data_IF_542402792440
#
_entry.id   IF_542402792440
#
_cell.length_a   1.000
_cell.length_b   1.000
_cell.length_c   1.000
_cell.angle_alpha   90.00
_cell.angle_beta   90.00
_cell.angle_gamma   90.00
#
_symmetry.space_group_name_H-M   'P 1'
#
loop_
_entity.id
_entity.type
_entity.pdbx_description
1 polymer ?
#
# COMPACT_ATOMS: atom_id res chain seq x y z
N UNK A 1 -92.95 7.21 38.13
CA UNK A 1 -93.28 7.88 37.29
C UNK A 1 -92.30 7.03 35.85
N UNK A 2 -92.57 6.37 35.54
CA UNK A 2 -93.07 5.94 34.42
C UNK A 2 -93.31 6.47 32.77
N UNK A 3 -92.43 5.88 32.28
CA UNK A 3 -92.84 5.90 30.29
C UNK A 3 -90.99 6.27 30.23
N UNK A 4 -90.59 5.87 28.89
CA UNK A 4 -90.78 5.02 27.93
C UNK A 4 -89.37 4.61 26.91
N UNK A 5 -89.56 3.61 25.94
CA UNK A 5 -88.69 3.49 24.95
C UNK A 5 -88.16 4.28 23.91
N UNK A 6 -87.35 3.90 23.54
CA UNK A 6 -87.18 3.84 21.71
C UNK A 6 -85.61 3.23 21.82
N UNK A 7 -85.33 2.35 20.78
CA UNK A 7 -85.38 1.62 19.95
C UNK A 7 -84.92 2.45 18.81
N UNK A 8 -83.27 1.87 18.13
CA UNK A 8 -83.07 2.15 17.31
C UNK A 8 -81.99 1.04 16.77
N UNK A 9 -82.19 0.00 15.76
CA UNK A 9 -81.88 -0.52 15.10
C UNK A 9 -80.41 -0.28 14.69
N UNK A 10 -79.27 -1.46 14.97
CA UNK A 10 -77.91 -1.14 13.97
C UNK A 10 -77.58 -2.72 13.44
N UNK A 11 -77.06 -2.64 12.50
CA UNK A 11 -76.81 -3.89 11.25
C UNK A 11 -75.86 -4.56 12.00
N UNK A 12 -75.65 -6.07 12.18
CA UNK A 12 -74.20 -6.68 12.45
C UNK A 12 -73.74 -6.59 10.97
N UNK A 13 -72.55 -6.09 10.62
CA UNK A 13 -71.79 -6.57 9.52
C UNK A 13 -71.24 -7.96 9.98
N UNK A 14 -71.26 -8.93 9.57
CA UNK A 14 -70.21 -10.33 9.37
C UNK A 14 -69.96 -10.41 8.25
N UNK A 15 -68.61 -10.03 8.09
CA UNK A 15 -67.36 -10.21 7.71
C UNK A 15 -66.88 -11.87 7.59
N UNK A 16 -67.40 -12.46 6.33
CA UNK A 16 -67.00 -13.76 6.16
C UNK A 16 -65.56 -12.90 5.44
N UNK A 17 -64.59 -14.25 6.35
CA UNK A 17 -62.91 -14.00 6.06
C UNK A 17 -62.93 -15.30 4.67
N UNK A 18 -62.90 -14.91 3.39
CA UNK A 18 -62.57 -15.89 2.59
C UNK A 18 -60.91 -15.95 2.92
N UNK A 19 -60.55 -17.27 3.07
CA UNK A 19 -59.37 -17.69 2.87
C UNK A 19 -59.66 -18.31 1.40
N UNK A 20 -58.98 -17.43 0.82
CA UNK A 20 -58.93 -17.76 -0.44
C UNK A 20 -57.35 -18.63 -0.66
N UNK A 21 -57.22 -20.08 -0.92
CA UNK A 21 -55.62 -20.08 -0.79
C UNK A 21 -54.74 -19.62 -2.16
N UNK A 22 -53.77 -18.84 -1.74
CA UNK A 22 -52.88 -18.61 -2.61
C UNK A 22 -52.08 -19.41 -2.72
N UNK A 23 -51.85 -20.19 -3.57
CA UNK A 23 -50.84 -21.68 -3.72
C UNK A 23 -49.64 -19.94 -4.53
N UNK A 24 -48.99 -19.78 -3.13
CA UNK A 24 -47.39 -19.07 -3.64
C UNK A 24 -47.02 -20.55 -4.44
N UNK A 25 -46.89 -19.92 -5.54
CA UNK A 25 -46.22 -20.70 -6.50
C UNK A 25 -44.41 -20.84 -6.18
N UNK A 26 -44.02 -21.50 -5.01
CA UNK A 26 -42.03 -20.96 -4.27
C UNK A 26 -41.41 -21.48 -5.81
N UNK A 27 -40.99 -19.98 -6.41
CA UNK A 27 -40.37 -20.27 -7.04
C UNK A 27 -38.97 -19.76 -6.68
N UNK A 28 -38.23 -21.09 -6.46
CA UNK A 28 -36.75 -21.24 -5.70
C UNK A 28 -36.05 -19.26 -6.02
N UNK A 29 -35.76 -18.63 -5.48
CA UNK A 29 -35.50 -17.06 -5.53
C UNK A 29 -33.87 -17.51 -6.05
N UNK A 30 -33.89 -16.76 -7.28
CA UNK A 30 -32.18 -16.73 -8.09
C UNK A 30 -31.77 -15.85 -7.79
N UNK A 31 -29.91 -16.28 -7.28
CA UNK A 31 -28.98 -15.30 -6.13
C UNK A 31 -28.12 -15.01 -7.30
N UNK A 32 -26.89 -14.01 -7.41
CA UNK A 32 -25.70 -14.27 -8.22
C UNK A 32 -24.82 -14.94 -7.56
N UNK A 33 -24.35 -15.66 -8.19
CA UNK A 33 -23.03 -16.46 -8.18
C UNK A 33 -21.83 -16.07 -8.89
N UNK A 34 -20.86 -15.94 -8.38
CA UNK A 34 -19.43 -16.38 -8.92
C UNK A 34 -18.95 -17.31 -9.20
N UNK A 35 -18.73 -17.95 -10.00
CA UNK A 35 -18.24 -18.65 -11.03
C UNK A 35 -17.06 -18.46 -11.13
N UNK A 36 -15.41 -19.77 -10.78
CA UNK A 36 -14.55 -20.04 -11.04
C UNK A 36 -14.22 -21.02 -11.38
N UNK A 37 -13.61 -20.73 -12.55
CA UNK A 37 -13.07 -22.28 -14.01
C UNK A 37 -11.62 -22.24 -14.19
N UNK A 38 -11.20 -23.64 -14.38
CA UNK A 38 -10.00 -24.14 -14.24
C UNK A 38 -9.43 -23.72 -15.76
N UNK A 39 -9.15 -22.46 -15.99
CA UNK A 39 -8.38 -22.23 -17.62
C UNK A 39 -7.40 -23.35 -18.41
N UNK A 40 -6.44 -23.81 -17.82
CA UNK A 40 -6.22 -24.84 -18.19
C UNK A 40 -6.48 -26.02 -18.15
N UNK A 41 -7.75 -26.26 -17.85
CA UNK A 41 -8.75 -27.37 -18.46
C UNK A 41 -9.75 -27.23 -19.68
N UNK A 42 -9.79 -25.80 -20.74
CA UNK A 42 -10.44 -25.76 -21.55
C UNK A 42 -10.61 -26.53 -23.07
N UNK A 43 -11.29 -27.21 -23.11
CA UNK A 43 -11.40 -28.21 -24.29
C UNK A 43 -10.90 -27.60 -25.56
N UNK A 44 -10.19 -28.30 -26.18
CA UNK A 44 -9.96 -28.29 -27.68
C UNK A 44 -10.64 -27.48 -28.42
N UNK A 45 -12.17 -28.37 -28.34
CA UNK A 45 -13.16 -27.69 -29.04
C UNK A 45 -13.78 -26.43 -28.86
N UNK A 46 -12.60 -25.38 -28.03
CA UNK A 46 -13.40 -24.46 -27.80
C UNK A 46 -12.50 -23.13 -28.10
N UNK A 47 -12.09 -22.37 -29.23
CA UNK A 47 -11.62 -21.19 -29.47
C UNK A 47 -11.72 -20.13 -28.34
N UNK A 48 -12.22 -19.97 -27.48
CA UNK A 48 -12.73 -18.93 -26.46
C UNK A 48 -13.37 -18.95 -25.27
N UNK A 49 -12.33 -18.60 -24.03
CA UNK A 49 -12.60 -19.23 -22.66
C UNK A 49 -14.14 -18.29 -22.65
N UNK A 50 -14.81 -17.36 -23.06
CA UNK A 50 -16.17 -17.21 -23.03
C UNK A 50 -17.06 -18.10 -24.03
N UNK A 51 -17.22 -19.09 -24.45
CA UNK A 51 -17.42 -19.69 -25.47
C UNK A 51 -17.77 -20.73 -24.65
N UNK A 52 -17.10 -21.55 -23.75
CA UNK A 52 -16.50 -22.29 -23.26
C UNK A 52 -17.57 -22.04 -21.65
N UNK A 53 -17.53 -21.00 -21.49
CA UNK A 53 -18.25 -20.49 -20.06
C UNK A 53 -19.87 -20.57 -19.84
N UNK A 54 -20.13 -19.99 -21.24
CA UNK A 54 -21.09 -19.88 -22.05
C UNK A 54 -21.99 -21.47 -22.15
N UNK A 55 -21.50 -22.03 -22.73
CA UNK A 55 -21.68 -23.60 -22.98
C UNK A 55 -21.80 -24.20 -21.45
N UNK A 56 -21.36 -23.82 -20.35
CA UNK A 56 -20.89 -24.41 -19.21
C UNK A 56 -22.13 -23.87 -18.58
N UNK A 57 -22.62 -22.82 -18.47
CA UNK A 57 -23.63 -22.35 -17.78
C UNK A 57 -25.06 -22.88 -18.55
N UNK A 58 -25.12 -22.96 -19.38
CA UNK A 58 -26.25 -23.50 -20.38
C UNK A 58 -26.54 -25.02 -20.14
N UNK A 59 -25.56 -25.81 -19.69
CA UNK A 59 -25.58 -27.09 -19.17
C UNK A 59 -26.39 -27.05 -18.35
N UNK A 60 -26.63 -26.41 -16.95
CA UNK A 60 -27.26 -26.29 -16.24
C UNK A 60 -28.82 -25.15 -16.09
N UNK A 61 -28.64 -24.01 -16.87
CA UNK A 61 -29.68 -23.49 -17.15
C UNK A 61 -30.02 -22.96 -18.70
N UNK A 62 -31.38 -23.18 -19.07
CA UNK A 62 -31.52 -22.44 -20.10
C UNK A 62 -31.40 -20.77 -20.21
N UNK A 63 -32.18 -20.21 -19.14
CA UNK A 63 -32.45 -18.96 -19.16
C UNK A 63 -31.46 -17.99 -18.71
N UNK A 64 -30.02 -18.70 -17.36
CA UNK A 64 -29.21 -17.98 -17.13
C UNK A 64 -28.29 -17.23 -18.14
N UNK A 65 -27.75 -15.92 -17.81
CA UNK A 65 -26.87 -14.98 -18.67
C UNK A 65 -26.04 -14.63 -17.71
N UNK A 66 -24.56 -14.88 -18.15
CA UNK A 66 -23.39 -14.51 -17.59
C UNK A 66 -23.41 -12.82 -17.66
N UNK A 67 -23.15 -12.19 -16.35
CA UNK A 67 -23.34 -11.09 -15.79
C UNK A 67 -21.99 -10.26 -16.07
N UNK A 68 -21.05 -10.80 -15.79
CA UNK A 68 -20.04 -10.59 -15.97
C UNK A 68 -18.78 -11.92 -15.94
N UNK A 69 -17.32 -11.34 -17.04
CA UNK A 69 -16.87 -12.39 -17.20
C UNK A 69 -15.24 -12.11 -16.18
N UNK A 70 -14.43 -12.58 -15.91
CA UNK A 70 -13.16 -12.17 -15.02
C UNK A 70 -11.67 -13.28 -15.97
N UNK A 71 -11.24 -12.16 -16.14
CA UNK A 71 -9.89 -12.63 -16.74
C UNK A 71 -8.79 -12.97 -16.74
N UNK A 72 -8.52 -11.85 -15.75
CA UNK A 72 -6.82 -11.58 -15.29
C UNK A 72 -6.64 -12.49 -13.75
N UNK A 73 -6.86 -11.79 -12.85
CA UNK A 73 -6.62 -12.43 -11.35
C UNK A 73 -7.05 -13.88 -11.06
N UNK A 74 -8.69 -13.89 -11.92
CA UNK A 74 -9.37 -15.28 -11.31
C UNK A 74 -9.85 -15.33 -13.15
N UNK A 75 -10.31 -16.88 -13.59
CA UNK A 75 -10.64 -16.78 -14.58
C UNK A 75 -12.34 -17.08 -14.40
N UNK A 76 -13.38 -16.76 -14.88
CA UNK A 76 -14.48 -17.47 -14.51
C UNK A 76 -15.42 -16.34 -15.04
N UNK A 77 -16.84 -16.48 -14.29
CA UNK A 77 -17.91 -15.29 -15.15
C UNK A 77 -18.73 -15.17 -13.27
N UNK A 78 -19.67 -14.20 -13.47
CA UNK A 78 -20.52 -13.93 -12.35
C UNK A 78 -22.28 -14.51 -13.10
N UNK A 79 -22.90 -15.18 -13.14
CA UNK A 79 -24.52 -15.35 -13.17
C UNK A 79 -25.26 -15.17 -12.21
N UNK A 80 -26.84 -15.23 -12.33
CA UNK A 80 -28.07 -15.51 -11.28
C UNK A 80 -28.42 -17.01 -11.86
N UNK A 81 -28.15 -17.78 -10.89
CA UNK A 81 -28.59 -18.94 -10.48
C UNK A 81 -29.16 -19.37 -9.37
N UNK A 82 -30.55 -20.44 -9.21
CA UNK A 82 -31.05 -21.38 -8.09
C UNK A 82 -29.79 -21.68 -7.69
N UNK A 83 -30.60 -22.15 -6.31
CA UNK A 83 -29.33 -22.67 -5.34
C UNK A 83 -28.82 -24.05 -6.30
N UNK A 84 -29.96 -24.85 -6.50
CA UNK A 84 -30.39 -26.35 -7.31
C UNK A 84 -29.04 -26.32 -8.60
N UNK A 85 -29.25 -25.01 -9.56
CA UNK A 85 -28.65 -24.56 -10.50
C UNK A 85 -27.10 -24.08 -10.20
N UNK A 86 -26.91 -23.79 -8.94
CA UNK A 86 -25.64 -23.51 -8.83
C UNK A 86 -24.84 -24.99 -7.99
N UNK A 87 -25.34 -25.86 -7.40
CA UNK A 87 -25.31 -27.20 -7.02
C UNK A 87 -24.56 -27.65 -8.61
N UNK A 88 -25.58 -27.92 -9.58
CA UNK A 88 -25.17 -28.61 -10.71
C UNK A 88 -24.39 -28.30 -11.35
N UNK A 89 -23.84 -26.66 -11.19
CA UNK A 89 -22.81 -26.08 -12.05
C UNK A 89 -21.75 -26.17 -11.39
N UNK A 90 -21.37 -26.63 -10.16
CA UNK A 90 -20.59 -27.16 -8.96
C UNK A 90 -19.61 -28.65 -9.43
N UNK A 91 -20.61 -29.03 -10.09
CA UNK A 91 -20.05 -30.79 -10.91
C UNK A 91 -19.69 -30.44 -12.08
N UNK A 92 -19.61 -29.58 -13.21
CA UNK A 92 -19.16 -29.22 -13.86
C UNK A 92 -17.91 -29.79 -14.19
N UNK A 93 -17.01 -30.49 -15.43
CA UNK A 93 -15.70 -30.42 -15.56
C UNK A 93 -15.30 -29.01 -16.08
N UNK A 94 -14.33 -28.47 -15.04
CA UNK A 94 -13.25 -26.98 -15.07
C UNK A 94 -13.59 -26.40 -14.51
N UNK A 95 -15.15 -26.62 -13.88
CA UNK A 95 -15.42 -25.70 -12.47
C UNK A 95 -15.00 -25.93 -11.39
N UNK A 96 -14.14 -24.77 -10.84
CA UNK A 96 -13.68 -24.72 -9.40
C UNK A 96 -14.08 -24.82 -8.21
N UNK A 97 -14.99 -23.52 -8.40
CA UNK A 97 -15.81 -23.25 -7.16
C UNK A 97 -17.06 -22.49 -8.03
N UNK A 98 -18.23 -22.32 -7.07
CA UNK A 98 -19.43 -21.69 -7.14
C UNK A 98 -19.66 -20.98 -5.90
N UNK A 99 -19.61 -19.80 -5.83
CA UNK A 99 -20.01 -19.00 -4.63
C UNK A 99 -21.06 -18.20 -4.45
N UNK A 100 -21.94 -17.72 -4.29
CA UNK A 100 -23.05 -16.77 -3.96
C UNK A 100 -22.27 -15.94 -3.74
N UNK A 101 -22.78 -14.52 -4.28
CA UNK A 101 -21.88 -13.53 -4.10
C UNK A 101 -22.28 -12.55 -3.05
N UNK A 102 -21.86 -12.70 -2.63
CA UNK A 102 -22.43 -11.47 -1.08
C UNK A 102 -21.77 -10.13 -0.75
N UNK A 103 -22.83 -9.16 -1.25
CA UNK A 103 -22.77 -8.08 -1.33
C UNK A 103 -22.66 -7.24 0.63
N UNK A 104 -21.25 -6.87 0.07
CA UNK A 104 -20.67 -5.76 1.51
C UNK A 104 -20.65 -4.74 1.07
N UNK A 105 -21.86 -3.78 2.04
CA UNK A 105 -21.97 -2.86 2.36
C UNK A 105 -20.09 -2.02 2.76
N UNK A 106 -19.29 -1.05 2.22
CA UNK A 106 -18.49 -0.27 2.47
C UNK A 106 -18.85 -0.03 4.13
N UNK A 107 -18.44 -0.44 5.41
CA UNK A 107 -19.01 -0.13 6.15
C UNK A 107 -18.07 0.90 6.92
N UNK A 108 -16.72 0.50 6.46
CA UNK A 108 -15.90 2.09 7.15
C UNK A 108 -14.67 1.65 6.45
N UNK A 109 -13.56 3.10 6.59
CA UNK A 109 -11.55 2.95 6.41
C UNK A 109 -11.05 2.95 7.72
N UNK A 110 -12.03 2.53 9.07
CA UNK A 110 -11.74 2.96 10.19
C UNK A 110 -11.78 1.73 11.21
N UNK A 111 -11.42 0.81 11.23
CA UNK A 111 -11.46 -0.18 11.91
C UNK A 111 -11.82 0.18 13.30
N UNK A 112 -11.74 0.97 14.46
CA UNK A 112 -12.23 0.87 15.66
C UNK A 112 -13.75 1.35 15.65
N UNK A 113 -14.23 2.55 14.48
CA UNK A 113 -15.76 2.29 14.64
C UNK A 113 -16.61 1.18 14.15
N UNK A 114 -16.20 -0.01 13.72
CA UNK A 114 -16.35 -0.42 12.97
C UNK A 114 -17.30 -1.21 13.98
N UNK A 115 -15.96 -1.53 14.81
CA UNK A 115 -16.11 -2.83 16.22
C UNK A 115 -17.22 -2.03 17.58
N UNK A 116 -17.50 -0.92 17.38
CA UNK A 116 -17.93 -0.32 18.38
C UNK A 116 -16.96 -0.28 19.42
N UNK A 117 -16.06 0.17 19.79
CA UNK A 117 -14.82 0.77 20.73
C UNK A 117 -14.41 2.44 20.38
N UNK A 118 -15.62 2.86 19.61
CA UNK A 118 -15.91 4.15 20.35
C UNK A 118 -16.88 4.36 20.67
N UNK A 119 -17.45 3.84 22.13
CA UNK A 119 -18.04 4.83 23.21
C UNK A 119 -17.65 4.76 24.31
N UNK A 120 -17.22 6.19 24.78
CA UNK A 120 -17.61 6.24 26.62
C UNK A 120 -17.95 5.89 27.75
N UNK A 121 -16.99 4.21 27.90
CA UNK A 121 -17.02 3.83 29.41
C UNK A 121 -15.70 3.38 30.03
N UNK A 122 -15.20 4.35 30.99
CA UNK A 122 -14.00 4.12 31.40
C UNK A 122 -13.68 3.02 31.42
N UNK A 123 -12.55 2.65 31.57
CA UNK A 123 -11.59 0.97 31.80
C UNK A 123 -11.48 0.32 30.72
N UNK A 124 -10.41 0.17 29.98
CA UNK A 124 -9.73 -0.26 29.85
C UNK A 124 -8.22 0.16 29.04
N UNK A 125 -8.90 1.30 28.70
CA UNK A 125 -7.10 1.69 28.04
C UNK A 125 -6.94 3.75 28.28
N UNK A 126 -6.24 3.82 28.80
CA UNK A 126 -6.77 5.26 28.52
C UNK A 126 -6.80 6.34 27.20
N UNK A 127 -7.63 7.19 27.39
CA UNK A 127 -7.72 8.17 25.81
C UNK A 127 -6.80 8.52 25.30
N UNK A 128 -5.63 8.04 24.39
CA UNK A 128 -5.09 9.28 23.90
C UNK A 128 -5.86 8.94 21.96
N UNK A 129 -6.01 10.14 21.32
CA UNK A 129 -6.64 10.64 20.30
C UNK A 129 -5.53 10.38 19.00
N UNK A 130 -4.52 9.45 19.36
CA UNK A 130 -3.19 9.42 18.94
C UNK A 130 -3.37 7.94 18.19
N UNK A 131 -4.31 7.52 18.03
CA UNK A 131 -4.58 6.14 17.23
C UNK A 131 -3.86 5.75 15.88
N UNK A 132 -3.58 6.52 14.82
CA UNK A 132 -3.31 6.39 13.78
C UNK A 132 -2.09 7.07 13.29
N UNK A 133 -1.54 6.19 12.42
CA UNK A 133 0.53 6.32 12.14
C UNK A 133 1.26 6.52 13.39
N UNK A 134 1.38 5.77 14.09
CA UNK A 134 2.00 5.18 14.92
C UNK A 134 3.45 4.83 14.57
N UNK A 135 4.35 4.93 14.54
CA UNK A 135 5.80 3.95 14.82
C UNK A 135 5.75 2.99 15.35
N UNK A 136 5.77 1.38 15.39
CA UNK A 136 5.85 0.44 16.01
C UNK A 136 7.42 0.05 15.76
N UNK A 137 8.17 0.38 16.45
CA UNK A 137 9.61 -0.05 16.12
C UNK A 137 9.95 -1.61 16.81
N UNK A 138 9.02 -2.48 15.70
CA UNK A 138 9.14 -3.94 15.37
C UNK A 138 10.71 -4.25 14.91
N UNK A 139 11.93 -4.30 15.40
CA UNK A 139 13.08 -4.78 15.51
C UNK A 139 14.36 -4.60 14.27
N UNK A 140 13.27 -3.54 13.10
CA UNK A 140 14.12 -3.02 11.95
C UNK A 140 14.26 -1.80 11.64
N UNK A 141 14.66 -1.34 12.84
CA UNK A 141 15.46 0.21 12.78
C UNK A 141 16.79 0.28 12.15
N UNK A 142 17.16 1.28 11.07
CA UNK A 142 18.08 1.51 10.49
C UNK A 142 19.51 2.30 11.69
N UNK A 143 20.68 2.71 11.57
CA UNK A 143 20.88 2.57 10.10
C UNK A 143 21.27 1.41 9.23
N UNK A 144 21.45 1.54 8.40
CA UNK A 144 21.56 -0.01 7.09
C UNK A 144 22.90 -0.72 7.66
N UNK A 145 23.11 -1.57 8.24
CA UNK A 145 24.74 -2.37 8.62
C UNK A 145 25.40 -2.57 7.68
N UNK A 146 24.40 -2.89 6.45
CA UNK A 146 25.56 -3.20 5.21
C UNK A 146 26.44 -2.00 4.34
N UNK A 147 25.46 -1.08 4.25
CA UNK A 147 25.61 0.07 3.55
C UNK A 147 25.14 1.31 4.03
N UNK A 148 26.31 2.12 5.45
CA UNK A 148 25.31 2.99 5.87
C UNK A 148 25.36 4.55 5.17
N UNK A 149 25.66 4.21 4.56
CA UNK A 149 25.49 5.89 3.68
C UNK A 149 24.42 5.46 2.27
N UNK A 150 23.41 4.46 2.49
CA UNK A 150 21.95 4.28 2.35
C UNK A 150 20.77 4.42 3.41
N UNK A 151 20.30 5.15 3.60
CA UNK A 151 19.14 5.17 4.66
C UNK A 151 18.23 4.17 4.51
N UNK A 152 17.71 3.47 5.50
CA UNK A 152 16.54 2.62 5.72
C UNK A 152 15.90 2.83 7.19
N UNK A 153 14.97 2.39 7.35
CA UNK A 153 14.23 1.78 6.30
C UNK A 153 13.95 2.90 5.39
N UNK A 154 12.88 2.67 3.85
CA UNK A 154 12.95 3.65 3.17
C UNK A 154 11.79 4.64 3.14
N UNK A 155 10.38 3.89 3.64
CA UNK A 155 9.33 4.67 4.35
C UNK A 155 8.39 3.50 5.48
N UNK A 156 7.14 4.28 6.09
CA UNK A 156 6.73 3.46 6.83
C UNK A 156 5.19 3.41 6.16
N UNK A 157 4.32 1.95 6.49
CA UNK A 157 3.13 2.05 6.07
C UNK A 157 1.84 1.35 7.00
N UNK A 158 1.36 1.23 7.50
CA UNK A 158 -0.31 0.30 8.16
C UNK A 158 0.51 -1.18 8.39
N UNK A 159 0.96 -1.27 9.36
CA UNK A 159 1.44 -2.73 9.76
C UNK A 159 0.55 -3.35 11.01
N UNK A 160 -0.19 -2.65 11.63
CA UNK A 160 -0.52 -3.31 13.11
C UNK A 160 -2.53 -3.32 12.92
N UNK A 161 -2.51 -4.49 13.54
CA UNK A 161 -3.44 -4.50 13.55
C UNK A 161 -4.22 -4.94 12.06
N UNK A 162 -3.98 -4.84 11.60
CA UNK A 162 -4.19 -5.51 10.37
C UNK A 162 -4.77 -6.47 9.99
N UNK A 163 -6.61 -6.32 9.52
CA UNK A 163 -7.54 -7.28 9.51
C UNK A 163 -7.64 -7.70 7.97
N UNK A 164 -7.23 -8.84 7.63
CA UNK A 164 -7.19 -9.35 6.05
C UNK A 164 -7.35 -11.13 6.49
N UNK A 165 -7.90 -11.51 4.91
CA UNK A 165 -7.89 -12.69 4.90
C UNK A 165 -6.97 -13.60 5.73
N UNK A 166 -7.73 -15.07 6.26
CA UNK A 166 -7.27 -16.04 6.59
C UNK A 166 -7.73 -16.99 5.96
N UNK A 167 -6.66 -18.72 6.42
CA UNK A 167 -6.82 -19.72 5.50
C UNK A 167 -8.12 -20.34 6.41
N UNK A 168 -8.67 -20.20 7.36
CA UNK A 168 -9.12 -21.19 8.72
C UNK A 168 -8.16 -22.63 8.37
N UNK A 169 -6.79 -22.37 8.28
CA UNK A 169 -6.13 -23.98 8.10
C UNK A 169 -5.33 -24.05 10.05
N UNK A 170 -5.18 -23.01 10.48
CA UNK A 170 -4.98 -22.80 11.52
C UNK A 170 -5.69 -21.78 12.47
N UNK A 171 -5.59 -21.70 13.57
CA UNK A 171 -6.30 -21.02 14.85
C UNK A 171 -5.60 -19.57 14.73
N UNK A 172 -6.69 -18.60 15.05
CA UNK A 172 -6.21 -16.92 15.09
C UNK A 172 -4.99 -16.38 15.47
N UNK A 173 -4.46 -17.28 16.87
CA UNK A 173 -3.36 -17.42 17.63
C UNK A 173 -2.27 -17.97 17.26
N UNK A 174 -2.41 -19.05 16.16
CA UNK A 174 -1.30 -19.49 15.60
C UNK A 174 -1.04 -20.91 16.44
N UNK A 175 -1.47 -21.05 18.02
CA UNK A 175 -1.67 -21.98 18.55
C UNK A 175 -2.21 -23.34 18.37
N UNK A 176 -1.64 -24.31 18.95
CA UNK A 176 -2.12 -25.61 18.30
C UNK A 176 -3.28 -25.99 19.34
N UNK A 177 -3.47 -25.32 20.56
CA UNK A 177 -4.98 -25.05 21.36
C UNK A 177 -6.23 -24.17 20.93
N UNK A 178 -5.96 -23.32 19.97
CA UNK A 178 -6.83 -22.69 19.28
C UNK A 178 -7.94 -23.01 18.41
N UNK A 179 -8.38 -23.70 18.60
CA UNK A 179 -9.48 -24.73 17.95
C UNK A 179 -10.31 -23.62 17.07
N UNK A 180 -10.50 -22.25 16.78
CA UNK A 180 -11.09 -21.39 16.73
C UNK A 180 -10.75 -21.60 15.15
N UNK A 181 -12.01 -21.06 13.99
CA UNK A 181 -11.76 -21.25 12.66
C UNK A 181 -12.34 -19.95 11.81
N UNK A 182 -11.60 -19.31 11.18
CA UNK A 182 -12.07 -17.84 11.03
C UNK A 182 -11.76 -17.60 9.40
N UNK A 183 -12.29 -16.57 8.92
CA UNK A 183 -11.75 -16.40 7.74
C UNK A 183 -11.28 -14.93 7.55
N UNK A 184 -11.37 -14.65 8.27
CA UNK A 184 -9.88 -13.31 8.56
C UNK A 184 -9.80 -12.86 9.94
N UNK A 185 -8.25 -12.42 10.26
CA UNK A 185 -7.65 -12.49 11.26
C UNK A 185 -6.80 -11.05 11.19
N UNK A 186 -6.71 -10.79 12.48
CA UNK A 186 -5.92 -9.30 13.01
C UNK A 186 -4.63 -9.68 13.07
N UNK A 187 -3.56 -9.56 12.71
CA UNK A 187 -2.03 -9.63 12.84
C UNK A 187 -1.51 -8.00 12.65
N UNK A 188 -0.39 -8.21 13.17
CA UNK A 188 0.53 -7.02 13.58
C UNK A 188 1.69 -7.67 12.69
N UNK A 189 2.80 -6.36 12.24
CA UNK A 189 4.38 -6.92 11.50
C UNK A 189 4.89 -5.87 10.17
N UNK A 190 5.89 -5.85 10.16
CA UNK A 190 6.33 -5.06 8.90
C UNK A 190 5.65 -6.16 7.24
N UNK A 191 5.59 -7.35 7.97
CA UNK A 191 4.93 -8.13 6.77
C UNK A 191 3.24 -7.79 6.30
N UNK A 192 2.78 -7.19 7.11
CA UNK A 192 1.28 -6.37 6.73
C UNK A 192 1.47 -4.94 6.52
N UNK A 193 2.92 -4.43 6.42
CA UNK A 193 3.20 -3.18 5.85
C UNK A 193 3.63 -3.30 4.78
N UNK A 194 4.12 -4.24 4.61
CA UNK A 194 4.78 -4.55 3.02
C UNK A 194 3.78 -4.83 2.30
N UNK A 195 2.82 -5.36 2.28
CA UNK A 195 1.43 -5.37 0.90
C UNK A 195 0.80 -4.21 0.79
N UNK A 196 1.23 -3.19 1.84
CA UNK A 196 0.08 -2.06 1.71
C UNK A 196 1.21 -1.29 0.39
N UNK A 197 2.23 -1.11 0.86
CA UNK A 197 3.41 -0.58 -0.01
C UNK A 197 3.23 -1.37 -1.53
N UNK A 198 3.11 -2.61 -1.85
CA UNK A 198 3.39 -2.99 -3.04
C UNK A 198 1.67 -3.05 -3.62
N UNK A 199 0.27 -3.06 -3.36
CA UNK A 199 -0.75 -2.99 -3.53
C UNK A 199 -0.78 -0.52 -3.87
N UNK A 200 0.09 -0.10 -3.11
CA UNK A 200 0.63 1.53 -3.83
C UNK A 200 1.27 1.64 -5.23
N UNK A 201 2.69 0.47 -5.27
CA UNK A 201 3.16 0.68 -6.58
C UNK A 201 2.72 0.04 -7.53
N UNK A 202 1.54 -0.69 -7.24
CA UNK A 202 0.89 -1.31 -8.43
C UNK A 202 -0.58 -0.51 -9.09
N UNK A 203 -0.81 0.36 -8.08
CA UNK A 203 -1.66 1.16 -8.48
C UNK A 203 -0.61 2.70 -9.48
N UNK A 204 0.27 2.82 -8.44
CA UNK A 204 0.84 3.61 -9.13
C UNK A 204 1.51 3.46 -10.75
N UNK A 205 1.87 2.30 -11.07
CA UNK A 205 2.75 1.16 -11.77
C UNK A 205 1.26 1.42 -13.40
N UNK A 206 -0.52 1.49 -12.67
CA UNK A 206 -1.57 1.51 -13.48
C UNK A 206 -1.52 2.94 -13.82
N UNK A 207 -1.57 3.68 -12.67
CA UNK A 207 -1.59 4.88 -13.45
C UNK A 207 -0.48 5.47 -13.97
N UNK A 208 1.06 5.11 -14.09
CA UNK A 208 1.93 5.83 -14.87
C UNK A 208 2.57 4.39 -15.52
N UNK A 209 2.21 3.55 -16.64
CA UNK A 209 2.71 2.67 -17.02
C UNK A 209 4.21 2.44 -17.41
N UNK A 210 4.85 3.55 -17.84
CA UNK A 210 5.98 4.08 -18.37
C UNK A 210 7.03 4.25 -17.27
N UNK A 211 6.77 4.61 -15.83
CA UNK A 211 7.62 4.80 -14.70
C UNK A 211 8.60 3.21 -14.33
N UNK A 212 9.47 3.79 -14.04
CA UNK A 212 10.49 2.52 -13.34
C UNK A 212 10.00 1.83 -12.09
N UNK A 213 10.77 1.06 -11.25
CA UNK A 213 10.45 0.85 -9.98
C UNK A 213 10.73 1.51 -9.28
N UNK A 214 12.24 2.28 -9.37
CA UNK A 214 12.92 3.58 -8.90
C UNK A 214 11.77 5.15 -8.86
N UNK A 215 11.40 5.22 -9.78
CA UNK A 215 10.48 6.48 -10.06
C UNK A 215 9.69 5.69 -9.02
N UNK A 216 8.75 5.07 -9.01
CA UNK A 216 7.91 4.42 -8.21
C UNK A 216 8.00 4.53 -6.62
N UNK A 217 8.80 3.88 -6.53
CA UNK A 217 9.79 4.16 -5.07
C UNK A 217 9.79 5.96 -4.94
N UNK A 218 10.52 6.69 -5.58
CA UNK A 218 10.93 7.79 -5.70
C UNK A 218 9.45 8.67 -5.16
N UNK A 219 8.34 8.99 -5.67
CA UNK A 219 7.16 8.65 -5.93
C UNK A 219 6.65 8.68 -4.50
N UNK A 220 6.60 7.77 -3.79
CA UNK A 220 6.16 7.24 -2.81
C UNK A 220 6.97 7.78 -1.42
N UNK A 221 8.48 7.81 -1.70
CA UNK A 221 8.83 8.64 -0.28
C UNK A 221 8.94 9.89 -0.50
N UNK A 222 9.35 10.54 -1.38
CA UNK A 222 9.20 12.06 -1.51
C UNK A 222 8.19 12.39 -1.19
N UNK A 223 7.07 12.20 -1.32
CA UNK A 223 5.44 12.77 -0.92
C UNK A 223 5.04 11.97 0.00
N UNK A 224 5.93 10.77 1.12
CA UNK A 224 5.55 10.55 2.31
C UNK A 224 5.66 12.10 3.49
N UNK A 225 4.62 11.61 4.35
CA UNK A 225 4.44 12.59 5.63
C UNK A 225 5.19 12.25 6.73
N UNK A 226 5.93 12.80 7.37
CA UNK A 226 6.71 12.92 8.73
C UNK A 226 5.85 13.31 9.85
N UNK A 227 4.87 14.21 9.58
CA UNK A 227 3.84 14.55 11.24
C UNK A 227 2.60 14.20 10.72
N UNK A 228 1.92 14.15 11.99
CA UNK A 228 0.43 14.20 11.94
C UNK A 228 -0.19 15.56 11.36
N UNK A 229 -1.46 15.24 11.77
CA UNK A 229 -2.35 16.92 10.64
C UNK A 229 -2.11 17.91 11.50
N UNK A 230 -2.05 17.82 13.10
CA UNK A 230 -1.66 18.75 13.86
C UNK A 230 -0.38 19.49 13.94
N UNK A 231 0.66 18.94 13.30
CA UNK A 231 2.16 19.33 13.07
C UNK A 231 2.88 18.73 13.73
N UNK A 232 2.62 17.85 15.01
CA UNK A 232 3.34 17.11 15.53
C UNK A 232 4.01 15.74 14.66
N UNK A 233 5.52 15.51 15.11
CA UNK A 233 6.02 14.41 14.68
C UNK A 233 5.15 13.37 14.29
N UNK A 234 5.95 12.45 14.04
CA UNK A 234 5.10 10.98 14.40
C UNK A 234 6.01 10.43 15.00
N UNK A 235 5.41 9.81 16.43
CA UNK A 235 5.88 9.68 17.48
C UNK A 235 6.17 7.64 17.84
N UNK A 236 8.13 7.35 17.99
CA UNK A 236 7.69 5.67 17.76
C UNK A 236 7.71 5.82 19.79
N UNK A 237 6.55 4.50 19.22
CA UNK A 237 5.75 3.98 20.19
C UNK A 237 6.88 3.58 21.20
N UNK A 238 7.36 2.71 20.89
CA UNK A 238 8.73 2.15 21.72
C UNK A 238 9.67 3.31 22.96
N UNK A 239 9.98 4.56 22.43
CA UNK A 239 10.27 5.15 23.36
C UNK A 239 9.46 6.61 23.76
N UNK A 240 8.41 6.76 23.03
CA UNK A 240 7.59 7.98 23.22
C UNK A 240 7.86 9.41 22.88
N UNK A 241 8.99 9.10 21.81
CA UNK A 241 9.59 10.15 21.32
C UNK A 241 9.03 10.27 20.23
N UNK A 242 9.45 11.48 19.26
CA UNK A 242 9.76 11.74 17.88
C UNK A 242 10.32 11.10 17.48
N UNK A 243 9.89 10.33 16.09
CA UNK A 243 10.45 9.25 15.32
C UNK A 243 11.56 9.92 14.75
N UNK A 244 12.31 9.02 14.02
CA UNK A 244 13.71 9.54 13.30
C UNK A 244 13.38 9.01 12.07
N UNK A 245 13.86 9.24 10.99
CA UNK A 245 14.35 8.89 9.90
C UNK A 245 14.84 7.39 9.94
N UNK A 246 15.58 7.46 10.64
CA UNK A 246 16.38 5.12 10.71
C UNK A 246 14.86 4.88 11.20
N UNK A 247 13.71 5.22 11.67
CA UNK A 247 12.70 4.40 12.32
C UNK A 247 11.34 4.75 10.88
N UNK A 248 11.16 5.88 10.31
CA UNK A 248 10.18 6.11 9.64
C UNK A 248 10.72 6.25 8.42
N UNK A 249 12.16 6.30 8.01
CA UNK A 249 12.82 6.56 6.22
C UNK A 249 12.49 8.14 6.21
N UNK A 250 11.54 8.33 4.95
CA UNK A 250 11.08 9.15 4.64
C UNK A 250 9.84 9.65 4.95
N UNK A 251 8.97 8.97 6.00
CA UNK A 251 7.64 8.57 6.34
C UNK A 251 6.63 8.13 6.04
N UNK A 252 5.59 8.49 6.23
CA UNK A 252 4.20 7.52 6.29
C UNK A 252 3.55 8.13 4.94
N UNK A 253 3.11 6.72 3.68
CA UNK A 253 2.74 6.80 2.84
C UNK A 253 1.50 7.69 2.44
N UNK A 254 1.74 8.61 1.21
CA UNK A 254 -0.05 9.13 0.81
C UNK A 254 0.02 8.88 -0.46
N UNK A 255 -0.96 7.66 -0.17
CA UNK A 255 -1.16 7.47 -1.91
C UNK A 255 -1.74 8.29 -2.75
N UNK A 256 -2.30 9.74 -2.46
CA UNK A 256 -2.94 10.69 -3.11
C UNK A 256 -1.96 11.82 -3.80
N UNK A 257 -0.87 11.99 -2.78
CA UNK A 257 0.04 12.97 -3.08
C UNK A 257 1.21 12.05 -4.40
N UNK A 258 1.60 10.67 -4.04
CA UNK A 258 2.17 9.95 -5.14
C UNK A 258 1.83 9.64 -6.21
N UNK A 259 0.75 9.97 -6.70
CA UNK A 259 -0.21 9.85 -7.85
C UNK A 259 0.94 10.84 -8.63
N UNK A 260 1.29 12.05 -8.14
CA UNK A 260 1.87 13.55 -8.93
C UNK A 260 2.78 13.66 -8.01
N UNK A 261 4.05 13.30 -7.77
CA UNK A 261 4.86 13.53 -7.03
C UNK A 261 5.86 15.56 -7.30
N UNK A 262 5.28 15.50 -9.11
CA UNK A 262 5.89 16.68 -9.09
C UNK A 262 7.49 16.32 -10.02
N UNK A 263 8.39 15.83 -9.21
CA UNK A 263 10.11 15.29 -9.28
C UNK A 263 9.98 13.50 -9.30
N UNK A 264 10.90 13.19 -9.52
CA UNK A 264 11.25 11.58 -9.19
C UNK A 264 12.64 11.30 -10.04
N UNK A 265 13.07 10.97 -8.55
CA UNK A 265 14.50 10.22 -8.38
C UNK A 265 14.84 8.61 -9.52
N UNK A 266 15.27 8.73 -10.65
CA UNK A 266 15.06 7.60 -11.17
C UNK A 266 16.08 7.04 -11.51
N UNK A 267 16.24 5.75 -11.19
CA UNK A 267 17.44 4.63 -11.57
C UNK A 267 17.01 3.88 -12.35
N UNK A 268 18.53 3.13 -13.17
CA UNK A 268 18.32 1.90 -14.12
C UNK A 268 18.96 0.92 -13.30
N UNK A 269 18.89 -0.28 -14.31
CA UNK A 269 19.83 -1.18 -13.80
C UNK A 269 21.60 -1.51 -13.54
N UNK A 270 21.59 -0.46 -14.27
CA UNK A 270 23.57 0.27 -14.53
C UNK A 270 23.61 1.00 -13.26
N UNK A 271 22.75 1.85 -12.93
CA UNK A 271 23.32 2.36 -11.48
C UNK A 271 23.49 1.60 -10.31
N UNK A 272 22.45 0.48 -10.45
CA UNK A 272 22.46 -0.51 -9.27
C UNK A 272 23.91 -1.32 -9.61
N UNK A 273 24.41 -1.76 -10.69
CA UNK A 273 25.59 -2.06 -10.78
C UNK A 273 27.06 -1.66 -10.63
N UNK A 274 26.73 -0.27 -11.06
CA UNK A 274 27.53 0.88 -11.00
C UNK A 274 27.60 0.93 -9.42
N UNK A 275 26.50 0.82 -8.41
CA UNK A 275 26.90 0.77 -6.91
C UNK A 275 27.66 -0.77 -6.45
N UNK A 276 27.20 -1.62 -7.01
CA UNK A 276 27.98 -2.57 -6.60
C UNK A 276 29.76 -2.59 -6.62
N UNK A 277 29.84 -1.72 -8.03
CA UNK A 277 31.53 -1.90 -7.67
C UNK A 277 31.85 -0.77 -7.17
N UNK A 278 30.98 0.18 -6.93
CA UNK A 278 31.25 1.28 -5.46
C UNK A 278 31.50 0.53 -4.13
N UNK A 279 31.24 -0.79 -4.14
CA UNK A 279 30.75 -1.40 -2.81
C UNK A 279 32.29 -2.50 -3.17
N UNK A 280 32.90 -2.50 -3.96
CA UNK A 280 33.90 -3.14 -4.26
C UNK A 280 33.79 -5.03 -4.26
N UNK A 281 32.39 -5.28 -4.91
CA UNK A 281 31.89 -6.59 -5.89
C UNK A 281 32.62 -7.01 -6.74
N UNK A 282 33.37 -8.55 -6.76
CA UNK A 282 33.84 -8.51 -8.29
C UNK A 282 33.20 -9.17 -9.37
N UNK A 283 33.48 -9.00 -10.28
CA UNK A 283 32.25 -9.85 -11.29
C UNK A 283 31.66 -11.37 -11.48
N UNK A 284 32.36 -12.24 -10.49
CA UNK A 284 31.75 -13.04 -10.21
C UNK A 284 29.99 -12.63 -8.84
N UNK A 285 30.62 -12.12 -8.10
CA UNK A 285 29.61 -11.77 -7.07
C UNK A 285 28.29 -10.88 -7.70
N UNK A 286 29.06 -9.99 -8.92
CA UNK A 286 27.57 -9.39 -9.36
C UNK A 286 26.90 -9.90 -10.04
N UNK A 287 27.38 -11.10 -11.36
CA UNK A 287 26.49 -12.12 -11.63
C UNK A 287 26.11 -13.34 -11.03
N UNK A 288 25.97 -13.40 -9.81
CA UNK A 288 25.40 -13.57 -9.44
C UNK A 288 24.01 -13.33 -9.09
N UNK A 289 23.70 -12.25 -8.76
CA UNK A 289 22.83 -11.33 -8.63
C UNK A 289 22.19 -10.71 -9.81
N UNK A 290 22.83 -9.70 -10.61
CA UNK A 290 22.10 -9.60 -11.85
C UNK A 290 22.09 -10.66 -13.08
N UNK A 291 22.65 -12.19 -12.42
CA UNK A 291 21.71 -12.86 -13.99
C UNK A 291 22.66 -12.95 -15.08
N UNK A 292 23.62 -11.72 -15.27
CA UNK A 292 24.13 -11.44 -16.25
C UNK A 292 25.69 -11.29 -15.95
N UNK A 293 26.95 -11.05 -17.27
CA UNK A 293 28.49 -10.55 -17.16
C UNK A 293 28.34 -8.83 -17.11
N UNK A 294 29.00 -8.88 -15.75
CA UNK A 294 29.26 -7.40 -15.48
C UNK A 294 30.29 -7.41 -14.94
N UNK A 295 31.21 -6.12 -15.56
CA UNK A 295 32.34 -6.05 -15.43
C UNK A 295 32.45 -4.36 -15.21
N UNK A 296 32.95 -3.93 -14.12
CA UNK A 296 33.25 -3.00 -13.84
C UNK A 296 34.33 -2.07 -14.58
N UNK A 297 34.37 -0.97 -14.78
CA UNK A 297 35.21 -0.49 -15.78
C UNK A 297 36.74 0.23 -14.73
N UNK A 298 37.55 -0.10 -15.30
CA UNK A 298 38.92 0.10 -14.28
C UNK A 298 38.95 2.13 -14.33
N UNK A 299 38.55 2.74 -15.54
CA UNK A 299 38.33 3.97 -15.62
C UNK A 299 37.46 4.84 -14.89
N UNK A 300 36.69 4.29 -14.24
CA UNK A 300 35.31 5.11 -13.88
C UNK A 300 36.03 4.97 -12.00
N UNK A 301 35.86 6.10 -11.47
CA UNK A 301 35.60 5.70 -9.86
C UNK A 301 34.13 6.30 -9.56
N UNK A 302 33.60 4.82 -8.95
CA UNK A 302 32.64 4.20 -8.23
C UNK A 302 32.43 4.83 -7.49
N UNK A 303 31.35 5.48 -6.76
CA UNK A 303 30.99 6.08 -5.16
C UNK A 303 29.38 5.46 -5.27
N UNK A 304 29.67 5.31 -3.51
CA UNK A 304 27.85 5.13 -2.77
C UNK A 304 27.27 6.69 -2.80
N UNK A 305 28.16 7.23 -3.02
CA UNK A 305 26.89 8.70 -3.22
C UNK A 305 26.55 9.17 -3.90
N UNK A 306 26.83 8.38 -5.40
CA UNK A 306 26.90 8.86 -6.74
C UNK A 306 25.19 7.97 -6.82
N UNK A 307 25.00 7.11 -5.98
CA UNK A 307 23.47 6.40 -6.22
C UNK A 307 22.76 7.54 -5.96
N UNK A 308 21.55 7.73 -7.20
CA UNK A 308 20.87 8.27 -7.11
C UNK A 308 19.30 8.50 -6.15
N UNK A 309 19.09 7.83 -5.14
CA UNK A 309 18.56 7.37 -3.93
C UNK A 309 18.01 8.63 -3.30
N UNK A 310 16.29 8.79 -3.63
CA UNK A 310 15.44 9.92 -2.71
C UNK A 310 16.09 10.20 -0.94
N UNK A 311 17.11 9.83 -0.50
CA UNK A 311 17.55 10.17 0.59
C UNK A 311 18.90 10.39 0.46
N UNK A 312 19.25 10.74 1.74
CA UNK A 312 20.75 11.20 2.37
C UNK A 312 21.47 10.22 3.73
N UNK A 313 22.52 9.84 3.19
CA UNK A 313 22.88 8.88 4.76
C UNK A 313 24.33 9.54 4.78
N UNK A 314 24.72 10.47 5.69
CA UNK A 314 25.97 10.44 5.62
C UNK A 314 26.51 9.99 6.88
N UNK A 315 27.74 9.01 6.80
CA UNK A 315 28.35 8.56 7.88
C UNK A 315 29.74 9.38 7.82
N UNK A 316 30.09 10.17 9.20
CA UNK A 316 31.10 11.00 9.11
C UNK A 316 31.75 10.22 9.58
N UNK A 317 33.18 9.61 8.92
CA UNK A 317 34.60 9.13 9.40
C UNK A 317 35.98 9.77 9.04
N UNK A 318 35.82 10.89 9.69
CA UNK A 318 37.00 11.79 9.34
C UNK A 318 37.79 12.39 8.41
N UNK A 319 36.80 12.44 7.63
CA UNK A 319 36.30 13.47 6.33
C UNK A 319 35.52 14.60 6.85
N UNK A 320 36.05 15.85 5.91
CA UNK A 320 35.69 17.08 6.64
C UNK A 320 34.20 16.96 5.49
N UNK A 321 34.53 16.84 4.75
CA UNK A 321 33.59 17.09 3.07
C UNK A 321 32.96 15.84 2.54
N UNK A 322 31.66 15.71 2.48
CA UNK A 322 30.80 14.93 1.59
C UNK A 322 29.60 15.13 0.66
N UNK A 323 30.27 14.91 -0.51
CA UNK A 323 29.46 15.93 -1.98
C UNK A 323 28.70 14.20 -2.27
N UNK A 324 27.62 14.67 -2.64
CA UNK A 324 26.03 13.30 -3.18
C UNK A 324 26.37 14.28 -4.72
N UNK A 325 25.74 13.74 -5.40
CA UNK A 325 24.85 14.38 -6.96
C UNK A 325 23.78 13.22 -7.11
N UNK A 326 22.74 14.38 -7.02
CA UNK A 326 21.04 13.88 -7.36
C UNK A 326 20.90 14.47 -8.96
N UNK A 327 20.05 13.57 -9.52
CA UNK A 327 19.26 13.83 -11.04
C UNK A 327 17.86 13.94 -10.84
N UNK A 328 16.76 14.65 -10.74
CA UNK A 328 15.85 14.58 -10.63
C UNK A 328 14.74 14.56 -12.06
N UNK A 329 14.07 13.83 -12.48
CA UNK A 329 13.09 13.78 -13.56
C UNK A 329 11.88 14.72 -13.48
N UNK A 330 11.34 15.65 -14.04
CA UNK A 330 10.13 15.97 -13.73
C UNK A 330 8.89 14.98 -14.84
N UNK A 331 7.93 15.09 -13.66
CA UNK A 331 6.70 14.32 -14.16
C UNK A 331 5.70 14.95 -13.93
N UNK A 332 5.86 16.45 -13.64
CA UNK A 332 4.41 17.15 -13.57
C UNK A 332 4.74 18.40 -14.46
N UNK A 333 6.16 18.26 -15.30
CA UNK A 333 6.19 19.27 -16.90
C UNK A 333 6.57 20.28 -16.42
N UNK A 334 6.38 21.46 -17.14
CA UNK A 334 7.24 22.84 -16.87
C UNK A 334 7.11 23.24 -15.36
N UNK A 335 8.20 23.49 -14.65
CA UNK A 335 7.94 24.11 -13.38
C UNK A 335 9.50 24.55 -12.99
N UNK A 336 9.62 25.96 -12.01
CA UNK A 336 10.70 26.24 -11.40
C UNK A 336 10.25 25.80 -9.82
N UNK A 337 11.42 24.74 -9.35
CA UNK A 337 11.48 24.10 -8.08
C UNK A 337 12.69 24.52 -7.11
N UNK A 338 12.37 25.55 -6.02
CA UNK A 338 13.28 26.26 -5.35
C UNK A 338 13.40 25.02 -3.53
N UNK A 339 15.44 25.17 -3.55
CA UNK A 339 15.62 24.02 -2.12
C UNK A 339 15.43 24.46 -0.92
N UNK A 340 14.99 24.31 0.38
CA UNK A 340 14.64 24.42 1.72
C UNK A 340 15.18 23.10 1.83
N UNK A 341 16.08 23.60 2.73
CA UNK A 341 16.79 22.69 3.65
C UNK A 341 17.00 22.75 5.27
N UNK A 342 16.39 21.72 6.21
CA UNK A 342 16.05 21.69 7.84
C UNK A 342 17.57 20.65 7.95
N UNK A 343 17.83 20.93 9.27
CA UNK A 343 18.71 20.04 9.97
C UNK A 343 18.97 20.51 11.37
N UNK A 344 18.58 18.96 12.04
CA UNK A 344 18.83 19.87 13.66
C UNK A 344 20.32 20.08 14.10
N UNK A 345 21.34 20.04 13.79
CA UNK A 345 22.27 20.39 13.97
C UNK A 345 23.05 21.47 12.83
N UNK A 346 24.01 22.19 14.17
CA UNK A 346 24.79 23.45 13.43
C UNK A 346 25.95 22.88 12.89
N UNK A 347 26.71 21.33 13.51
CA UNK A 347 27.84 21.04 13.32
C UNK A 347 27.92 20.43 11.68
N UNK A 348 27.39 20.35 10.81
CA UNK A 348 27.37 20.17 9.66
C UNK A 348 26.23 20.94 9.13
N UNK A 349 27.33 22.00 7.94
CA UNK A 349 26.58 22.38 7.06
C UNK A 349 26.06 21.30 5.38
N UNK A 350 24.74 22.01 5.62
CA UNK A 350 24.57 21.19 4.24
C UNK A 350 24.08 22.39 3.00
N UNK A 351 24.37 22.73 1.97
CA UNK A 351 24.85 23.30 0.73
C UNK A 351 24.27 22.60 -0.42
N UNK A 352 23.16 23.12 -1.47
CA UNK A 352 23.16 22.54 -2.34
C UNK A 352 23.10 23.32 -3.54
N UNK A 353 23.60 23.37 -4.89
CA UNK A 353 23.93 24.18 -6.39
C UNK A 353 23.16 22.98 -7.39
N UNK A 354 22.73 23.72 -7.76
CA UNK A 354 21.92 25.06 -7.92
C UNK A 354 20.57 25.28 -6.83
N UNK A 355 20.58 26.68 -6.63
CA UNK A 355 19.27 26.40 -5.81
C UNK A 355 18.16 26.19 -6.63
N UNK A 356 18.13 26.41 -7.52
CA UNK A 356 16.84 26.80 -8.19
C UNK A 356 16.75 25.37 -9.40
N UNK A 357 15.83 24.83 -9.51
CA UNK A 357 15.90 24.29 -10.87
C UNK A 357 14.70 24.12 -11.60
N UNK A 358 14.67 24.66 -12.87
CA UNK A 358 14.03 24.90 -14.02
C UNK A 358 13.43 23.83 -15.77
N UNK A 359 12.92 23.47 -15.42
CA UNK A 359 12.28 22.48 -16.09
C UNK A 359 11.14 22.95 -17.12
N UNK A 360 10.99 22.39 -18.86
CA UNK A 360 10.53 22.97 -19.62
C UNK A 360 9.32 21.86 -20.15
N UNK A 361 9.62 20.72 -19.89
CA UNK A 361 8.84 19.63 -20.17
C UNK A 361 8.72 18.78 -19.31
N UNK A 362 7.88 17.63 -19.81
CA UNK A 362 8.10 16.09 -19.23
C UNK A 362 9.04 15.38 -19.87
N UNK A 363 9.65 14.65 -18.25
CA UNK A 363 10.92 13.85 -18.86
C UNK A 363 12.44 14.63 -18.57
N UNK A 364 12.11 16.02 -18.41
CA UNK A 364 13.19 16.64 -18.30
C UNK A 364 14.09 16.31 -17.21
N UNK A 365 15.39 16.23 -17.36
CA UNK A 365 16.05 15.97 -15.97
C UNK A 365 17.28 16.72 -15.96
N UNK A 366 17.02 17.14 -14.79
CA UNK A 366 18.41 17.95 -14.04
C UNK A 366 19.21 17.80 -13.13
N UNK A 367 20.35 17.55 -12.75
CA UNK A 367 20.94 17.61 -11.48
C UNK A 367 21.49 18.53 -10.81
N UNK A 368 21.79 18.33 -9.66
CA UNK A 368 22.48 19.39 -8.26
C UNK A 368 23.18 18.32 -7.75
N UNK A 369 23.65 19.01 -6.80
CA UNK A 369 24.93 18.51 -6.05
C UNK A 369 24.22 19.22 -4.96
N UNK A 370 24.92 18.04 -3.61
CA UNK A 370 24.50 18.12 -1.66
C UNK A 370 26.07 18.14 -1.33
N UNK A 371 26.18 19.16 -0.57
CA UNK A 371 27.51 19.16 0.18
C UNK A 371 27.14 19.20 1.51
N UNK A 372 27.84 18.19 2.10
CA UNK A 372 28.16 18.60 3.64
C UNK A 372 28.96 18.74 4.22
N UNK A 373 29.36 19.81 4.90
CA UNK A 373 30.76 20.65 5.43
C UNK A 373 30.73 19.49 6.76
N UNK A 374 31.69 19.46 7.32
CA UNK A 374 31.56 18.86 8.97
C UNK A 374 32.39 20.32 9.40
N UNK A 375 31.96 20.97 10.39
CA UNK A 375 32.20 21.92 10.98
C UNK A 375 32.54 21.49 12.58
N UNK A 376 32.43 21.08 13.03
CA UNK A 376 31.98 20.66 14.44
C UNK A 376 32.34 18.83 14.57
N UNK A 377 33.11 18.35 14.83
CA UNK A 377 33.02 16.58 15.32
C UNK A 377 31.98 16.69 16.56
N UNK A 378 30.72 15.52 16.13
CA UNK A 378 30.57 15.09 17.62
C UNK A 378 30.75 13.93 18.30
N UNK A 379 30.70 13.37 19.21
CA UNK A 379 30.64 11.60 19.69
C UNK A 379 30.65 10.58 18.81
N UNK A 380 31.08 9.68 18.62
CA UNK A 380 30.89 8.62 17.87
C UNK A 380 29.50 7.69 18.73
N UNK A 381 28.63 7.36 17.86
CA UNK A 381 27.56 6.82 17.76
C UNK A 381 25.84 8.00 17.89
N UNK A 382 26.44 9.04 17.72
CA UNK A 382 25.25 10.46 17.54
C UNK A 382 24.95 10.57 16.16
N UNK A 383 24.05 10.88 16.13
CA UNK A 383 23.27 10.77 15.25
C UNK A 383 22.26 12.17 14.58
N UNK A 384 22.30 12.80 13.78
CA UNK A 384 20.94 13.89 13.39
C UNK A 384 20.87 14.00 12.40
N UNK A 385 19.28 14.67 12.09
CA UNK A 385 18.24 14.26 10.96
C UNK A 385 18.08 15.92 10.69
N UNK A 386 17.96 15.47 9.45
CA UNK A 386 17.38 16.67 8.59
C UNK A 386 16.30 16.38 7.06
N UNK A 387 16.25 17.18 6.43
CA UNK A 387 15.54 17.03 5.08
C UNK A 387 15.90 18.53 4.09
N UNK A 388 15.89 17.73 3.10
CA UNK A 388 15.90 18.70 1.54
C UNK A 388 14.74 18.59 0.84
N UNK A 389 14.08 19.67 0.72
CA UNK A 389 12.64 19.62 0.02
C UNK A 389 12.89 20.85 -1.16
N UNK A 390 12.47 20.23 -2.32
CA UNK A 390 12.22 21.03 -3.18
C UNK A 390 10.63 21.59 -3.51
N UNK A 391 10.53 22.36 -3.91
CA UNK A 391 9.39 22.76 -3.75
C UNK A 391 8.82 23.80 -5.45
N UNK A 392 7.54 23.96 -6.08
CA UNK A 392 7.22 24.69 -7.30
C UNK A 392 6.30 25.71 -6.79
N UNK A 393 5.51 25.43 -5.04
CA UNK A 393 4.61 25.82 -4.61
C UNK A 393 3.13 25.06 -4.84
N UNK A 394 3.08 24.07 -5.24
CA UNK A 394 1.87 23.05 -5.74
C UNK A 394 2.46 21.68 -5.02
N UNK A 395 3.52 21.22 -5.59
CA UNK A 395 4.36 20.54 -5.25
C UNK A 395 5.41 20.23 -3.63
N UNK A 396 5.69 19.11 -3.29
CA UNK A 396 6.67 19.29 -1.92
C UNK A 396 7.72 17.80 -2.78
N UNK A 397 8.76 18.06 -2.92
CA UNK A 397 9.27 16.76 -3.17
C UNK A 397 10.78 16.50 -1.76
N UNK A 398 10.52 15.89 -0.99
CA UNK A 398 11.10 16.00 0.52
C UNK A 398 11.89 14.58 0.29
N UNK A 399 13.19 15.00 0.58
CA UNK A 399 14.17 13.56 1.19
C UNK A 399 15.01 13.95 2.42
N UNK A 400 14.45 13.09 3.13
CA UNK A 400 14.95 12.94 4.42
C UNK A 400 17.18 12.92 4.23
N UNK A 401 17.73 13.35 5.77
CA UNK A 401 18.68 13.39 5.73
C UNK A 401 18.93 12.73 7.18
N UNK A 402 19.89 11.89 6.87
CA UNK A 402 20.24 11.36 8.26
C UNK A 402 22.24 11.56 8.37
N UNK A 403 22.77 11.96 9.70
CA UNK A 403 23.77 12.07 9.92
C UNK A 403 24.37 11.79 10.92
N UNK A 404 25.12 10.58 10.35
CA UNK A 404 26.05 9.62 11.67
C UNK A 404 27.44 9.88 11.86
N UNK A 405 27.75 9.91 13.29
CA UNK A 405 29.06 10.01 13.89
C UNK A 405 29.72 8.37 14.19
N UNK A 406 30.66 8.29 13.32
CA UNK A 406 31.24 6.60 13.83
C UNK A 406 33.18 6.75 14.16
#
# INVERSE_FOLDING_TARGET
MTYSFLSSTAPFFIVFLYLGSCHVSNGAQQATYIVHMAKSQMPSSFDQHSLWYDSSLRSVSESAEMIYTYNNAIHGFATRLTPEEADSLMTQPGVISVRQEQRHELHTTRTPLFLGLDVHNGGLFPETSTSSNLVIGVLDSGPNPITPNILKPDLIAPGVNILAAWTGSLGPTGLASDTRRVEFNIISGTSMSCPHVSGLAALLKSVHPEWSPAAIRSALMTTAYNTYKDGNPIIDISTGKPSTPFEHGAGHVSPTTAVNPGLTYDLTTVDYLDFLCALKYNSSQIGVVSRGNYTCDSSKTYSVADLNYPSFAVNVEGSDTYKYTRTVTSVGGAGSYSVKVTSETTAVKISIEPAVLNFREVNEKKSYSVTFTVDLSKPSGSNSFGSIEWSDGKHVVASPVAISWT
#
